data_IF_638018563635
#
_entry.id   IF_638018563635
#
_cell.length_a   1.000
_cell.length_b   1.000
_cell.length_c   1.000
_cell.angle_alpha   90.00
_cell.angle_beta   90.00
_cell.angle_gamma   90.00
#
_symmetry.space_group_name_H-M   'P 1'
#
loop_
_entity.id
_entity.type
_entity.pdbx_description
1 polymer ?
#
# COMPACT_ATOMS: atom_id res chain seq x y z
N UNK A 1 -6.96 14.62 -2.32
CA UNK A 1 -8.02 15.08 -3.83
C UNK A 1 -8.48 13.61 -3.80
N UNK A 2 -10.06 14.08 -4.20
CA UNK A 2 -10.50 12.66 -4.76
C UNK A 2 -10.39 11.73 -5.78
N UNK A 3 -10.00 10.28 -5.39
CA UNK A 3 -9.38 9.90 -6.39
C UNK A 3 -10.64 9.36 -7.39
N UNK A 4 -12.27 9.42 -7.00
CA UNK A 4 -13.18 9.19 -8.02
C UNK A 4 -13.62 9.80 -8.92
N UNK A 5 -12.84 11.19 -9.04
CA UNK A 5 -12.80 12.48 -9.85
C UNK A 5 -11.66 12.02 -11.19
N UNK A 6 -12.10 11.61 -12.32
CA UNK A 6 -11.27 11.43 -13.28
C UNK A 6 -10.09 13.01 -13.15
N UNK A 7 -10.09 13.97 -13.35
CA UNK A 7 -9.35 15.24 -13.23
C UNK A 7 -8.14 15.09 -12.31
N UNK A 8 -8.61 14.59 -11.00
CA UNK A 8 -7.84 14.26 -9.88
C UNK A 8 -6.88 13.54 -9.97
N UNK A 9 -7.46 11.96 -10.96
CA UNK A 9 -6.21 11.29 -11.54
C UNK A 9 -5.25 11.81 -12.28
N UNK A 10 -5.95 12.37 -13.44
CA UNK A 10 -5.51 12.89 -14.20
C UNK A 10 -3.94 14.14 -14.03
N UNK A 11 -4.26 14.70 -13.06
CA UNK A 11 -3.45 15.82 -12.26
C UNK A 11 -2.63 15.10 -12.09
N UNK A 12 -2.62 14.16 -11.07
CA UNK A 12 -1.72 13.70 -10.00
C UNK A 12 -0.53 12.72 -11.36
N UNK A 13 -1.31 11.95 -12.16
CA UNK A 13 -0.81 11.33 -13.63
C UNK A 13 0.15 12.37 -14.01
N UNK A 14 0.05 14.07 -14.53
CA UNK A 14 0.96 14.69 -14.87
C UNK A 14 1.91 15.39 -14.03
N UNK A 15 1.72 15.37 -12.75
CA UNK A 15 2.67 15.85 -12.00
C UNK A 15 4.05 14.49 -12.25
N UNK A 16 3.40 13.17 -11.88
CA UNK A 16 4.11 12.26 -12.11
C UNK A 16 5.06 12.35 -13.28
N UNK A 17 4.25 12.46 -14.64
CA UNK A 17 4.91 12.65 -16.02
C UNK A 17 5.76 13.64 -16.35
N UNK A 18 5.86 15.15 -15.49
CA UNK A 18 6.54 16.45 -15.44
C UNK A 18 8.25 15.77 -14.51
N UNK A 19 7.47 15.51 -13.79
CA UNK A 19 8.88 14.81 -12.46
C UNK A 19 9.54 13.56 -13.79
N UNK A 20 8.81 12.71 -14.04
CA UNK A 20 9.79 11.32 -14.57
C UNK A 20 10.36 12.24 -16.19
N UNK A 21 9.77 12.86 -17.20
CA UNK A 21 10.77 13.58 -18.11
C UNK A 21 11.87 14.69 -17.80
N UNK A 22 11.92 15.05 -16.50
CA UNK A 22 12.74 15.90 -16.68
C UNK A 22 13.82 16.12 -15.84
N UNK A 23 13.73 14.79 -14.61
CA UNK A 23 14.53 14.75 -13.79
C UNK A 23 15.46 13.40 -13.66
N UNK A 24 16.87 12.93 -13.60
CA UNK A 24 17.17 11.72 -14.00
C UNK A 24 16.81 10.98 -12.91
N UNK A 25 15.76 10.11 -12.60
CA UNK A 25 15.48 9.46 -11.77
C UNK A 25 15.70 8.11 -11.76
N UNK A 26 15.17 7.37 -10.92
CA UNK A 26 15.87 5.81 -11.14
C UNK A 26 14.40 4.87 -10.56
N UNK A 27 13.46 6.18 -9.35
CA UNK A 27 11.93 5.51 -9.49
C UNK A 27 11.25 6.15 -8.68
N UNK A 28 9.82 6.09 -9.07
CA UNK A 28 8.74 7.13 -8.04
C UNK A 28 8.04 6.02 -7.15
N UNK A 29 7.75 6.64 -5.80
CA UNK A 29 7.36 6.12 -4.68
C UNK A 29 6.44 6.75 -4.19
N UNK A 30 5.36 5.72 -3.75
CA UNK A 30 4.14 6.64 -3.37
C UNK A 30 3.72 5.77 -1.62
N UNK A 31 3.01 6.50 -0.81
CA UNK A 31 2.99 6.12 0.57
C UNK A 31 1.71 5.54 0.23
N UNK A 32 1.10 5.35 1.35
CA UNK A 32 -0.14 4.66 1.18
C UNK A 32 -1.26 5.49 1.33
N UNK A 33 -1.62 6.88 1.08
CA UNK A 33 -2.73 7.77 1.41
C UNK A 33 -3.22 7.71 0.20
N UNK A 34 -4.39 7.22 -0.14
CA UNK A 34 -5.49 6.54 -1.68
C UNK A 34 -6.48 7.52 -1.03
N UNK A 35 -7.44 6.71 -0.49
CA UNK A 35 -8.23 6.96 0.77
C UNK A 35 -7.87 8.02 2.11
N UNK A 36 -8.25 8.78 2.90
CA UNK A 36 -8.26 9.13 4.10
C UNK A 36 -8.28 8.13 5.37
N UNK A 37 -7.08 8.13 6.74
CA UNK A 37 -7.88 7.37 7.27
C UNK A 37 -9.01 7.42 7.96
N UNK A 38 -9.85 6.30 8.29
CA UNK A 38 -10.93 6.35 8.63
C UNK A 38 -10.79 7.48 10.18
N UNK A 39 -11.75 8.66 10.28
CA UNK A 39 -11.73 9.67 11.37
C UNK A 39 -13.01 9.37 12.08
N UNK A 40 -13.05 9.43 13.32
CA UNK A 40 -14.73 8.89 14.36
C UNK A 40 -15.25 10.22 14.13
N UNK A 41 -16.41 9.58 13.30
CA UNK A 41 -17.84 10.36 13.16
C UNK A 41 -17.79 10.97 11.81
N UNK A 42 -16.31 10.98 11.60
CA UNK A 42 -16.00 11.49 9.87
C UNK A 42 -16.29 10.22 9.02
N UNK A 43 -17.18 10.93 7.75
CA UNK A 43 -17.10 10.20 6.14
C UNK A 43 -16.65 11.33 5.09
N UNK A 44 -15.33 10.42 4.23
CA UNK A 44 -15.47 10.87 3.24
C UNK A 44 -16.54 11.29 2.04
N UNK A 45 -16.09 12.57 2.00
CA UNK A 45 -17.63 12.93 0.94
C UNK A 45 -17.28 12.92 -0.45
N UNK A 46 -17.61 11.45 -0.86
CA UNK A 46 -17.73 11.04 -2.03
C UNK A 46 -18.94 10.61 -2.87
N UNK A 47 -19.90 11.33 -2.10
CA UNK A 47 -20.98 10.72 -2.53
C UNK A 47 -21.67 11.04 -3.84
N UNK A 48 -21.70 12.32 -3.61
CA UNK A 48 -22.28 12.56 -5.55
C UNK A 48 -20.68 12.42 -6.33
N UNK A 49 -20.02 12.89 -6.58
CA UNK A 49 -18.79 11.66 -7.40
C UNK A 49 -19.18 10.14 -7.77
N UNK A 50 -19.53 8.99 -6.69
CA UNK A 50 -19.83 7.80 -6.80
C UNK A 50 -20.89 8.05 -7.45
N UNK A 51 -21.85 9.00 -7.31
CA UNK A 51 -23.35 9.03 -8.07
C UNK A 51 -22.91 9.20 -9.61
N UNK A 52 -22.54 10.15 -9.99
CA UNK A 52 -22.14 10.83 -11.32
C UNK A 52 -20.99 9.65 -11.70
N UNK A 53 -20.20 9.03 -11.84
CA UNK A 53 -19.10 8.42 -12.38
C UNK A 53 -19.29 6.77 -11.35
N UNK A 54 -19.99 6.61 -10.83
CA UNK A 54 -20.16 5.21 -10.91
C UNK A 54 -21.43 4.14 -11.93
N UNK A 55 -20.45 4.55 -13.45
CA UNK A 55 -21.15 3.64 -14.74
C UNK A 55 -21.38 2.66 -14.41
N UNK A 56 -19.86 1.64 -13.86
CA UNK A 56 -20.32 0.55 -13.86
C UNK A 56 -21.11 -0.32 -12.55
N UNK A 57 -22.05 0.39 -12.19
CA UNK A 57 -22.89 0.06 -10.62
C UNK A 57 -22.00 -0.80 -9.68
N UNK A 58 -21.34 -0.72 -9.47
CA UNK A 58 -20.47 -0.76 -7.98
C UNK A 58 -20.65 -0.85 -6.71
N UNK A 59 -20.47 -1.42 -5.66
CA UNK A 59 -21.00 -0.96 -4.81
C UNK A 59 -19.95 0.41 -4.51
N UNK A 60 -19.98 0.91 -2.96
CA UNK A 60 -19.30 1.99 -2.67
C UNK A 60 -17.77 1.78 -2.76
N UNK A 61 -17.88 0.69 -1.81
CA UNK A 61 -16.54 -0.21 -1.66
C UNK A 61 -16.13 -0.88 -2.82
N UNK A 62 -16.50 -0.95 -3.86
CA UNK A 62 -15.92 -1.82 -4.71
C UNK A 62 -15.14 -0.22 -6.12
N UNK A 63 -16.39 0.62 -5.65
CA UNK A 63 -15.86 1.87 -6.67
C UNK A 63 -14.70 2.61 -6.12
N UNK A 64 -14.99 2.85 -4.72
CA UNK A 64 -13.31 3.43 -4.58
C UNK A 64 -12.33 2.46 -4.79
N UNK A 65 -11.85 1.38 -4.74
CA UNK A 65 -10.63 0.26 -4.66
C UNK A 65 -11.22 0.62 -6.17
N UNK A 66 -11.62 0.38 -7.13
CA UNK A 66 -11.86 0.58 -8.36
C UNK A 66 -10.78 1.86 -9.06
N UNK A 67 -11.61 3.02 -8.29
CA UNK A 67 -10.95 4.52 -8.85
C UNK A 67 -9.38 5.00 -7.79
N UNK A 68 -9.02 3.56 -7.02
CA UNK A 68 -7.27 3.82 -6.59
C UNK A 68 -6.93 2.77 -7.28
N UNK A 69 -7.31 1.52 -8.05
CA UNK A 69 -6.23 0.90 -8.87
C UNK A 69 -6.23 1.04 -10.51
N UNK A 70 -7.36 2.92 -10.71
CA UNK A 70 -7.33 3.23 -11.81
C UNK A 70 -6.50 4.44 -11.83
N UNK A 71 -5.65 4.66 -10.49
CA UNK A 71 -4.61 5.90 -10.42
C UNK A 71 -2.98 4.93 -10.41
N UNK A 72 -3.41 3.81 -9.34
CA UNK A 72 -2.15 3.30 -9.60
C UNK A 72 -1.71 2.66 -11.35
N UNK A 73 -2.52 2.06 -12.32
CA UNK A 73 -2.55 1.67 -13.20
C UNK A 73 -2.09 3.01 -14.17
N UNK A 74 -2.86 4.14 -14.13
CA UNK A 74 -2.57 4.99 -14.69
C UNK A 74 -1.12 6.07 -14.60
N UNK A 75 -0.67 5.95 -13.22
CA UNK A 75 0.73 6.01 -12.88
C UNK A 75 1.69 5.06 -13.59
N UNK A 76 1.79 3.96 -13.73
CA UNK A 76 2.67 2.88 -13.89
C UNK A 76 2.56 3.15 -15.45
N UNK A 77 1.69 3.36 -15.99
CA UNK A 77 1.33 3.41 -17.93
C UNK A 77 2.41 4.49 -18.16
N UNK A 78 1.69 5.98 -17.25
CA UNK A 78 2.46 7.18 -17.31
C UNK A 78 3.82 6.97 -17.49
N UNK A 79 4.51 6.50 -16.38
CA UNK A 79 6.00 6.37 -16.31
C UNK A 79 7.07 5.62 -17.26
N UNK A 80 5.81 4.21 -17.78
CA UNK A 80 6.32 3.64 -18.41
C UNK A 80 6.83 4.02 -19.88
N UNK A 81 5.53 4.64 -20.26
CA UNK A 81 5.41 5.68 -21.74
C UNK A 81 6.62 6.29 -21.85
N UNK A 82 6.88 6.70 -20.73
CA UNK A 82 8.18 8.13 -20.95
C UNK A 82 9.68 7.36 -20.24
N UNK A 83 9.67 7.10 -19.35
CA UNK A 83 11.16 6.16 -19.33
C UNK A 83 10.83 4.74 -18.79
N UNK A 84 10.76 3.93 -19.78
CA UNK A 84 10.71 1.99 -19.10
C UNK A 84 11.34 1.84 -18.17
N UNK A 85 12.19 2.02 -18.12
CA UNK A 85 13.53 1.79 -16.65
C UNK A 85 13.46 2.28 -15.21
N UNK A 86 12.36 3.54 -14.90
CA UNK A 86 12.15 3.96 -13.99
C UNK A 86 10.78 3.36 -13.30
N UNK A 87 11.66 2.52 -12.36
CA UNK A 87 10.66 1.76 -10.99
C UNK A 87 9.12 2.44 -10.63
N UNK A 88 8.57 2.09 -9.90
CA UNK A 88 7.35 2.62 -9.43
C UNK A 88 7.12 1.48 -8.94
N UNK A 89 7.05 1.98 -6.96
CA UNK A 89 6.63 1.57 -5.81
C UNK A 89 5.70 1.83 -5.03
N UNK A 90 5.27 1.31 -4.20
CA UNK A 90 4.28 1.91 -2.75
C UNK A 90 4.49 1.50 -1.62
N UNK A 91 4.45 2.16 -0.85
CA UNK A 91 4.53 1.74 0.62
C UNK A 91 3.42 1.37 1.21
N UNK A 92 2.47 0.06 1.30
CA UNK A 92 1.02 0.59 1.89
C UNK A 92 0.77 -0.25 3.00
N UNK A 93 -0.36 0.28 3.73
CA UNK A 93 -0.51 -0.68 5.13
C UNK A 93 -0.01 -1.90 5.34
N UNK A 94 0.76 -2.07 6.48
CA UNK A 94 1.08 -3.37 6.75
C UNK A 94 0.43 -4.72 6.66
N UNK A 95 -1.19 -4.63 6.57
CA UNK A 95 -1.56 -5.49 6.27
C UNK A 95 -2.89 -5.32 5.40
N UNK A 96 -2.61 -6.57 3.81
CA UNK A 96 -3.88 -6.27 3.15
C UNK A 96 -5.32 -6.89 3.41
N UNK A 97 -5.40 -8.09 3.85
CA UNK A 97 -6.79 -8.09 5.07
C UNK A 97 -6.24 -9.34 5.91
N UNK A 98 -7.53 -9.10 6.63
CA UNK A 98 -7.06 -10.59 7.71
C UNK A 98 -7.75 -12.00 7.08
N UNK A 99 -7.53 -12.78 7.76
CA UNK A 99 -7.29 -14.20 6.99
C UNK A 99 -9.31 -14.73 7.28
N UNK A 100 -9.75 -13.73 8.77
CA UNK A 100 -10.71 -14.17 8.87
C UNK A 100 -12.20 -13.38 7.61
N UNK A 101 -11.61 -12.27 6.86
CA UNK A 101 -12.58 -11.75 5.76
C UNK A 101 -11.95 -12.38 4.77
N UNK A 102 -10.87 -13.14 4.77
CA UNK A 102 -10.34 -13.44 3.05
C UNK A 102 -9.05 -14.50 3.27
N UNK A 103 -9.38 -15.83 2.41
CA UNK A 103 -8.60 -17.18 2.92
C UNK A 103 -7.26 -16.77 2.00
N UNK A 104 -6.87 -15.75 1.50
CA UNK A 104 -5.66 -15.23 1.26
C UNK A 104 -4.90 -14.00 2.05
N UNK A 105 -5.89 -13.64 3.12
CA UNK A 105 -5.31 -12.89 3.97
C UNK A 105 -4.52 -13.19 4.92
N UNK A 106 -3.90 -11.87 6.10
CA UNK A 106 -2.73 -12.61 6.27
C UNK A 106 -3.46 -13.07 8.18
N UNK A 107 -2.82 -13.96 8.90
CA UNK A 107 -3.26 -14.64 10.22
C UNK A 107 -3.00 -13.72 11.00
N UNK A 108 -4.15 -12.08 11.27
CA UNK A 108 -4.13 -10.93 11.48
C UNK A 108 -5.75 -10.30 12.74
N UNK A 109 -5.54 -9.98 13.08
CA UNK A 109 -6.73 -9.07 13.69
C UNK A 109 -6.88 -7.74 13.44
N UNK A 110 -6.26 -7.17 12.71
CA UNK A 110 -6.09 -5.84 12.36
C UNK A 110 -7.27 -5.12 11.93
N UNK A 111 -7.76 -3.68 12.64
CA UNK A 111 -8.65 -3.16 12.50
C UNK A 111 -8.87 -2.01 11.57
N UNK A 112 -7.43 -2.14 10.60
CA UNK A 112 -8.00 -1.39 9.44
C UNK A 112 -6.51 -1.83 8.89
N UNK A 113 -7.31 -2.60 7.39
CA UNK A 113 -6.97 -3.29 6.28
C UNK A 113 -6.56 -2.33 5.12
N UNK A 114 -5.70 -2.85 4.00
CA UNK A 114 -5.44 -1.72 2.85
C UNK A 114 -6.81 -2.23 2.24
N UNK A 115 -6.99 -3.51 2.15
CA UNK A 115 -8.50 -3.42 0.87
C UNK A 115 -9.45 -3.62 1.48
N UNK A 116 -10.17 -3.42 2.95
CA UNK A 116 -11.35 -3.31 3.22
C UNK A 116 -11.51 -1.52 3.95
N UNK A 117 -10.83 -0.85 4.11
CA UNK A 117 -10.55 -0.04 5.18
C UNK A 117 -10.39 1.15 4.21
N UNK A 118 -8.79 0.92 3.69
CA UNK A 118 -8.06 2.14 2.49
C UNK A 118 -7.97 2.21 1.52
N UNK A 119 -9.20 1.10 0.52
CA UNK A 119 -9.42 1.03 -0.69
C UNK A 119 -8.28 0.57 -1.32
N UNK A 120 -7.36 0.16 -0.85
CA UNK A 120 -6.24 -0.73 -1.69
C UNK A 120 -6.05 -1.88 -1.84
N UNK A 121 -5.86 -2.28 -3.17
CA UNK A 121 -6.11 -3.47 -3.60
C UNK A 121 -4.83 -3.60 -4.19
N UNK A 122 -3.21 -3.88 -3.23
CA UNK A 122 -2.63 -4.35 -3.37
C UNK A 122 -2.09 -5.38 -3.85
N UNK A 123 -2.53 -6.78 -3.36
CA UNK A 123 -2.27 -7.45 -4.25
C UNK A 123 -2.57 -7.70 -5.80
N UNK A 124 -3.62 -7.15 -6.14
CA UNK A 124 -3.86 -6.72 -7.43
C UNK A 124 -2.97 -6.34 -8.40
N UNK A 125 -2.29 -5.16 -7.48
CA UNK A 125 -1.44 -4.25 -9.06
C UNK A 125 -0.26 -5.36 -8.63
N UNK A 126 0.34 -5.95 -7.41
CA UNK A 126 1.37 -7.24 -8.11
C UNK A 126 1.05 -8.23 -9.14
N UNK A 127 -0.20 -8.75 -8.77
CA UNK A 127 -0.51 -9.60 -9.64
C UNK A 127 -0.32 -9.10 -11.34
N UNK A 128 -1.14 -7.83 -11.37
CA UNK A 128 -1.32 -7.28 -12.76
C UNK A 128 0.52 -6.83 -13.08
N UNK A 129 1.51 -6.49 -12.36
CA UNK A 129 2.23 -6.04 -12.56
C UNK A 129 2.31 -4.50 -12.76
N UNK A 130 1.40 -4.15 -11.56
CA UNK A 130 1.44 -2.50 -11.75
C UNK A 130 2.27 -1.59 -11.32
N UNK A 131 3.40 -2.26 -10.67
CA UNK A 131 4.00 -2.02 -9.81
C UNK A 131 5.22 -2.73 -9.57
N UNK A 132 6.85 -1.94 -9.60
CA UNK A 132 7.55 -2.78 -10.04
C UNK A 132 8.05 -3.12 -8.27
N UNK A 133 7.97 -2.31 -7.46
CA UNK A 133 7.87 -3.01 -6.09
C UNK A 133 6.92 -2.46 -5.03
N UNK A 134 7.00 -3.27 -3.68
CA UNK A 134 6.41 -2.84 -2.46
C UNK A 134 6.98 -2.83 -1.23
N UNK A 135 6.71 -1.89 -0.45
CA UNK A 135 7.08 -1.78 0.86
C UNK A 135 6.11 -2.00 2.28
N UNK A 136 5.56 -2.51 2.45
CA UNK A 136 4.92 -2.57 3.09
C UNK A 136 5.23 -2.43 4.61
N UNK A 137 4.35 -1.52 5.05
CA UNK A 137 4.53 -0.44 6.73
C UNK A 137 4.24 -1.43 7.57
N UNK A 138 4.95 -2.37 7.81
CA UNK A 138 5.25 -3.32 9.31
C UNK A 138 5.38 -3.05 10.65
N UNK A 139 5.11 -1.90 10.86
CA UNK A 139 4.84 -1.04 12.07
C UNK A 139 4.38 -1.24 13.48
N UNK A 140 4.69 -3.20 13.32
CA UNK A 140 4.35 -3.93 14.86
C UNK A 140 5.91 -4.55 15.43
N UNK A 141 5.90 -4.84 16.30
CA UNK A 141 7.03 -5.95 17.13
C UNK A 141 6.41 -7.83 16.95
N UNK A 142 7.62 -7.86 16.69
CA UNK A 142 7.09 -9.47 16.88
C UNK A 142 6.60 -9.94 17.86
N UNK A 143 5.52 -10.15 18.46
CA UNK A 143 4.42 -10.87 18.76
C UNK A 143 3.60 -10.40 18.85
N UNK A 144 3.42 -8.92 18.34
CA UNK A 144 2.21 -7.91 18.49
C UNK A 144 0.50 -9.13 18.38
N UNK A 145 -0.37 -8.85 18.93
CA UNK A 145 -1.78 -10.16 18.92
C UNK A 145 -2.25 -9.29 18.07
N UNK A 146 -2.73 -8.06 17.62
CA UNK A 146 -3.57 -7.49 16.14
C UNK A 146 -2.33 -7.90 15.20
N UNK A 147 -1.22 -7.75 15.04
CA UNK A 147 -0.66 -7.67 13.59
C UNK A 147 0.70 -8.43 13.71
N UNK A 148 1.18 -9.62 14.03
CA UNK A 148 2.67 -9.60 14.64
C UNK A 148 3.26 -9.48 13.21
N UNK A 149 4.75 -9.24 13.85
CA UNK A 149 5.96 -8.89 12.45
C UNK A 149 6.35 -10.18 11.68
N UNK A 150 6.24 -11.17 12.50
CA UNK A 150 6.46 -12.25 12.33
C UNK A 150 5.66 -13.34 11.15
N UNK A 151 4.54 -12.75 11.85
CA UNK A 151 3.12 -13.23 10.48
C UNK A 151 3.12 -12.57 9.29
N UNK A 152 3.41 -10.78 9.26
CA UNK A 152 3.28 -9.88 8.30
C UNK A 152 4.42 -10.33 7.38
N UNK A 153 5.67 -10.30 7.89
CA UNK A 153 6.63 -10.47 6.27
C UNK A 153 6.84 -11.44 5.88
N UNK A 154 6.54 -12.55 6.01
CA UNK A 154 6.08 -13.88 5.78
C UNK A 154 5.14 -13.83 5.04
N UNK A 155 4.39 -13.58 5.27
CA UNK A 155 2.87 -13.34 4.61
C UNK A 155 3.19 -12.69 3.41
N UNK A 156 3.87 -11.41 3.37
CA UNK A 156 4.28 -10.52 2.56
C UNK A 156 5.16 -10.99 1.24
N UNK A 157 6.25 -11.73 2.11
CA UNK A 157 7.38 -12.61 0.70
C UNK A 157 6.77 -13.83 0.34
N UNK A 158 5.49 -14.07 0.61
CA UNK A 158 4.88 -15.17 -0.85
C UNK A 158 4.21 -14.12 -1.87
N UNK A 159 4.19 -12.86 -1.89
CA UNK A 159 3.71 -12.06 -2.91
C UNK A 159 4.90 -11.53 -3.69
N UNK A 160 6.31 -11.60 -3.55
CA UNK A 160 7.67 -11.63 -3.96
C UNK A 160 7.68 -12.38 -5.26
N UNK A 161 8.00 -11.64 -6.55
CA UNK A 161 8.20 -12.50 -7.66
C UNK A 161 8.70 -11.94 -8.66
N UNK A 162 8.52 -12.09 -9.87
CA UNK A 162 9.39 -11.81 -11.28
C UNK A 162 8.56 -10.46 -11.52
N UNK A 163 7.54 -10.02 -11.27
CA UNK A 163 6.96 -8.81 -11.63
C UNK A 163 7.39 -7.47 -10.54
N UNK A 164 7.41 -7.74 -9.11
CA UNK A 164 7.23 -7.33 -8.23
C UNK A 164 8.05 -7.61 -7.21
N UNK A 165 8.64 -7.03 -6.41
CA UNK A 165 9.47 -7.16 -5.23
C UNK A 165 9.15 -6.72 -3.89
N UNK A 166 9.36 -7.38 -3.10
CA UNK A 166 9.05 -7.22 -1.64
C UNK A 166 9.95 -6.40 -1.03
N UNK A 167 9.97 -5.43 -0.31
CA UNK A 167 10.65 -5.02 0.60
C UNK A 167 10.08 -4.80 2.18
N UNK A 168 10.42 -4.53 3.13
CA UNK A 168 9.55 -4.57 4.53
C UNK A 168 9.91 -2.89 4.69
N UNK A 169 9.25 -2.02 5.31
CA UNK A 169 8.99 -1.10 5.59
C UNK A 169 8.87 -1.21 7.28
N UNK A 170 10.43 -1.08 8.27
CA UNK A 170 10.09 -1.17 9.28
C UNK A 170 10.45 0.26 9.93
N UNK A 171 9.38 -0.10 11.55
CA UNK A 171 9.52 1.07 12.40
C UNK A 171 10.26 1.90 13.76
N UNK A 172 11.52 1.75 12.36
CA UNK A 172 12.69 2.51 13.42
C UNK A 172 12.56 3.78 14.30
N UNK A 173 11.78 4.29 14.01
CA UNK A 173 11.12 5.99 15.04
C UNK A 173 10.28 5.18 15.98
N UNK A 174 10.06 4.24 16.37
CA UNK A 174 9.47 3.63 17.36
C UNK A 174 10.61 3.12 18.52
N UNK A 175 11.64 2.90 18.17
CA UNK A 175 13.01 2.27 18.49
C UNK A 175 12.85 3.13 19.88
N UNK A 176 12.86 3.19 21.41
CA UNK A 176 12.39 3.95 22.55
C UNK A 176 11.41 4.77 22.60
N UNK A 177 10.38 4.47 21.88
CA UNK A 177 9.21 5.29 22.35
C UNK A 177 8.35 5.18 23.29
N UNK A 178 8.72 4.01 24.68
CA UNK A 178 8.52 3.66 25.77
C UNK A 178 7.57 2.38 25.60
N UNK A 179 7.47 1.95 24.50
CA UNK A 179 6.61 0.33 25.04
C UNK A 179 7.92 -0.83 25.41
N UNK A 180 7.33 -1.58 25.67
CA UNK A 180 8.03 -2.63 26.48
C UNK A 180 9.01 -3.30 24.98
N UNK A 181 8.05 -3.90 24.20
CA UNK A 181 8.74 -4.22 23.05
C UNK A 181 9.84 -3.37 22.39
N UNK A 182 9.51 -2.32 21.95
CA UNK A 182 9.98 -0.90 21.23
C UNK A 182 11.34 -0.17 21.66
N UNK A 183 11.31 -0.56 23.66
CA UNK A 183 12.68 -0.50 24.54
C UNK A 183 13.77 -1.60 24.18
N UNK A 184 13.12 -2.42 23.47
CA UNK A 184 14.14 -4.01 23.39
C UNK A 184 15.13 -3.44 22.49
N UNK A 185 16.41 -3.30 22.35
CA UNK A 185 17.37 -2.53 22.09
C UNK A 185 17.63 -4.31 20.78
N UNK A 186 16.45 -5.19 20.86
CA UNK A 186 17.38 -6.49 20.42
C UNK A 186 15.81 -6.75 19.19
N UNK A 187 14.91 -5.77 19.06
CA UNK A 187 13.83 -5.63 18.77
C UNK A 187 14.10 -5.37 16.81
N UNK A 188 14.54 -4.53 16.67
CA UNK A 188 14.85 -3.97 15.58
C UNK A 188 15.98 -4.99 14.73
N UNK A 189 17.44 -5.08 15.21
CA UNK A 189 17.70 -5.81 14.52
C UNK A 189 17.50 -7.49 14.20
N UNK A 190 16.49 -7.84 15.39
CA UNK A 190 16.45 -9.13 15.23
C UNK A 190 15.05 -9.15 13.81
N UNK A 191 14.44 -8.12 13.76
CA UNK A 191 13.43 -8.03 12.76
C UNK A 191 13.71 -8.26 10.86
N UNK A 192 15.60 -7.35 11.15
CA UNK A 192 16.06 -7.45 9.74
C UNK A 192 16.45 -8.67 9.78
N UNK A 193 17.18 -9.15 10.94
CA UNK A 193 17.86 -10.62 10.51
C UNK A 193 16.92 -11.27 10.05
N UNK A 194 15.77 -11.51 10.90
CA UNK A 194 14.67 -12.61 10.72
C UNK A 194 14.11 -12.52 8.76
N UNK A 195 14.18 -11.07 8.67
CA UNK A 195 13.76 -10.54 6.77
C UNK A 195 14.89 -11.37 6.16
N UNK A 196 16.38 -10.96 6.29
CA UNK A 196 17.33 -11.46 5.41
C UNK A 196 17.80 -12.72 5.40
N UNK A 197 17.48 -13.59 6.33
CA UNK A 197 17.45 -15.12 6.48
C UNK A 197 16.18 -15.84 5.49
N UNK A 198 15.36 -15.23 4.95
CA UNK A 198 13.94 -15.34 4.28
C UNK A 198 14.09 -15.30 3.01
N UNK A 199 15.10 -14.53 2.99
CA UNK A 199 16.11 -14.11 0.96
C UNK A 199 16.30 -15.45 0.39
#
# INVERSE_FOLDING_TARGET
>A
LNPGLPESRAYVANIVADITSRYDIDGIHFDDYFYPYPVKNETFDDKETYLRHNTSKLSLDDWRRDNVNKVIKQINDTIKTIKPWVAFGVSPFGVWRNKSDDERGSNTRAGITNYDILYADVAKWIDSGWIDYVVPQIYWASGNKAADFDELYKWWANYSNAKSQVFVGHAIFKVNSGSKEWNNPEEMPSQIDKVRAND
#
